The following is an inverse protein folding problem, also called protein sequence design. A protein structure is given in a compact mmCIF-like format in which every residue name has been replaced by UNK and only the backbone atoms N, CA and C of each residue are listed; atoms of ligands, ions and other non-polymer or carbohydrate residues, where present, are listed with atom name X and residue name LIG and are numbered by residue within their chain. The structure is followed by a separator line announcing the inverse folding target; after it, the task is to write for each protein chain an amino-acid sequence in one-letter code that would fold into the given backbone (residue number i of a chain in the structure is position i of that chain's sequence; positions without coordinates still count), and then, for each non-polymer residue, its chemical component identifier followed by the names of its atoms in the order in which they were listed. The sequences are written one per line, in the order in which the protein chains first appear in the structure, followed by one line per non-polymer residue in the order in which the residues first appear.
data_IF_696851136027
#
_entry.id   IF_696851136027
#
_cell.length_a   1.000
_cell.length_b   1.000
_cell.length_c   1.000
_cell.angle_alpha   90.00
_cell.angle_beta   90.00
_cell.angle_gamma   90.00
#
_symmetry.space_group_name_H-M   'P 1'
#
loop_
_entity.id
_entity.type
_entity.pdbx_description
1 polymer ?
#
# COMPACT_ATOMS: atom_id res chain seq x y z
N UNK A 1 35.10 85.94 16.41
CA UNK A 1 35.77 84.20 15.92
C UNK A 1 35.28 83.01 16.63
N UNK A 2 34.38 82.77 15.66
CA UNK A 2 33.54 81.85 15.71
C UNK A 2 34.28 79.99 15.07
N UNK A 3 34.22 79.37 16.52
CA UNK A 3 35.24 77.53 15.84
C UNK A 3 33.59 77.32 14.88
N UNK A 4 34.16 76.68 14.16
CA UNK A 4 32.98 75.61 13.29
C UNK A 4 33.03 74.34 13.53
N UNK A 5 31.46 73.87 13.76
CA UNK A 5 30.69 72.91 13.92
C UNK A 5 30.86 72.23 13.57
N UNK A 6 31.35 70.79 13.90
CA UNK A 6 31.72 69.27 13.66
C UNK A 6 30.68 68.88 12.43
N UNK A 7 31.27 68.18 11.48
CA UNK A 7 30.33 67.33 10.57
C UNK A 7 30.36 66.07 11.04
N UNK A 8 29.04 65.58 10.48
CA UNK A 8 29.17 63.64 11.22
C UNK A 8 29.69 62.94 10.14
N UNK A 9 30.34 61.95 10.91
CA UNK A 9 31.30 60.92 10.44
C UNK A 9 30.01 59.96 9.54
N UNK A 10 29.80 60.39 8.05
CA UNK A 10 29.41 58.75 7.33
C UNK A 10 30.04 57.59 7.39
N UNK A 11 29.09 56.99 8.19
CA UNK A 11 29.63 55.49 7.39
C UNK A 11 29.43 54.59 6.92
N UNK A 12 30.27 53.83 6.05
CA UNK A 12 30.25 53.06 5.13
C UNK A 12 29.42 52.06 5.67
N UNK A 13 28.06 51.60 4.65
CA UNK A 13 27.12 50.31 4.65
C UNK A 13 28.43 49.69 3.75
N UNK A 14 28.06 48.13 4.80
CA UNK A 14 27.69 46.96 3.72
C UNK A 14 27.32 45.72 4.56
N UNK A 15 26.63 44.61 3.89
CA UNK A 15 25.11 43.87 4.38
C UNK A 15 25.93 42.36 4.43
N UNK A 16 25.72 42.72 5.75
CA UNK A 16 26.39 40.85 6.17
C UNK A 16 25.07 40.27 7.10
N UNK A 17 24.49 40.85 7.86
CA UNK A 17 22.92 39.81 7.33
C UNK A 17 22.30 39.28 6.55
N UNK A 18 22.49 39.13 5.32
CA UNK A 18 21.62 38.47 4.29
C UNK A 18 22.32 37.38 3.63
N UNK A 19 23.79 37.05 4.02
CA UNK A 19 24.13 35.38 4.01
C UNK A 19 24.15 34.72 4.68
N UNK A 20 23.39 35.00 6.28
CA UNK A 20 23.72 34.38 7.07
C UNK A 20 22.03 33.69 7.31
N UNK A 21 20.90 34.36 6.59
CA UNK A 21 19.42 33.71 6.43
C UNK A 21 19.54 32.94 5.45
N UNK A 22 20.26 33.06 3.82
CA UNK A 22 20.31 32.14 2.95
C UNK A 22 21.08 30.73 3.06
N UNK A 23 21.90 30.57 4.42
CA UNK A 23 22.45 29.30 4.77
C UNK A 23 21.72 28.68 5.44
N UNK A 24 21.16 29.31 6.55
CA UNK A 24 20.08 28.34 7.38
C UNK A 24 18.75 27.74 6.49
N UNK A 25 18.30 28.63 5.61
CA UNK A 25 17.32 28.33 4.46
C UNK A 25 17.53 27.32 3.43
N UNK A 26 18.90 27.12 3.21
CA UNK A 26 19.18 25.78 2.39
C UNK A 26 19.68 24.50 3.13
N UNK A 27 20.01 25.02 4.64
CA UNK A 27 20.49 23.76 5.27
C UNK A 27 19.00 23.22 5.84
N UNK A 28 18.12 24.30 5.84
CA UNK A 28 16.77 23.58 6.77
C UNK A 28 16.16 22.89 5.62
N UNK A 29 15.94 23.48 4.49
CA UNK A 29 15.41 22.56 3.18
C UNK A 29 16.15 21.11 2.83
N UNK A 30 17.48 20.94 2.80
CA UNK A 30 17.69 19.75 2.39
C UNK A 30 17.75 18.88 3.58
N UNK A 31 17.55 19.33 4.61
CA UNK A 31 17.03 18.19 5.99
C UNK A 31 15.90 17.82 6.06
N UNK A 32 15.16 18.50 5.49
CA UNK A 32 13.55 18.43 5.66
C UNK A 32 13.37 17.10 4.01
N UNK A 33 13.91 17.63 3.26
CA UNK A 33 13.75 16.71 2.12
C UNK A 33 14.09 15.29 1.75
N UNK A 34 15.32 15.47 2.69
CA UNK A 34 16.16 14.26 3.38
C UNK A 34 15.41 13.15 4.73
N UNK A 35 14.65 13.94 5.24
CA UNK A 35 13.94 13.05 5.99
C UNK A 35 12.57 12.71 5.55
N UNK A 36 12.01 13.79 4.60
CA UNK A 36 10.77 13.05 3.36
C UNK A 36 11.48 12.07 2.95
N UNK A 37 12.10 12.09 2.29
CA UNK A 37 12.75 10.90 1.51
C UNK A 37 12.84 9.46 2.08
N UNK A 38 13.08 9.34 3.18
CA UNK A 38 13.78 8.20 3.73
C UNK A 38 12.93 7.38 4.19
N UNK A 39 12.07 8.20 4.73
CA UNK A 39 10.36 7.84 5.27
C UNK A 39 9.85 7.11 4.18
N UNK A 40 9.16 7.86 2.80
CA UNK A 40 9.17 7.14 1.78
C UNK A 40 9.63 5.95 1.21
N UNK A 41 10.51 5.58 1.30
CA UNK A 41 11.43 4.28 1.08
C UNK A 41 10.79 3.48 1.98
N UNK A 42 11.48 3.90 3.67
CA UNK A 42 10.75 3.19 4.63
C UNK A 42 9.19 2.29 4.25
N UNK A 43 8.39 3.42 4.12
CA UNK A 43 7.02 2.77 3.94
C UNK A 43 6.75 1.69 2.85
N UNK A 44 7.72 2.15 1.41
CA UNK A 44 7.84 1.64 0.22
C UNK A 44 8.15 0.04 0.40
N UNK A 45 9.35 0.27 1.46
CA UNK A 45 9.66 -1.45 1.65
C UNK A 45 9.09 -1.95 2.80
N UNK A 46 8.02 -1.66 3.58
CA UNK A 46 7.27 -2.35 4.79
C UNK A 46 5.83 -2.71 3.78
N UNK A 47 5.93 -2.17 2.35
CA UNK A 47 4.49 -2.63 1.33
C UNK A 47 5.19 -3.80 0.60
N UNK A 48 6.04 -3.84 0.52
CA UNK A 48 6.80 -4.85 -0.28
C UNK A 48 7.19 -6.20 0.44
N UNK A 49 7.21 -6.02 1.71
CA UNK A 49 7.20 -6.69 3.04
C UNK A 49 6.19 -7.55 3.60
N UNK A 50 4.53 -6.42 3.03
CA UNK A 50 3.14 -6.64 3.33
C UNK A 50 2.86 -7.61 2.07
N UNK A 51 3.16 -7.73 1.33
CA UNK A 51 2.74 -8.21 -0.01
C UNK A 51 3.69 -9.98 -0.35
N UNK A 52 4.54 -9.99 0.75
CA UNK A 52 5.42 -11.10 0.61
C UNK A 52 4.80 -12.08 1.46
N UNK A 53 4.06 -10.93 2.58
CA UNK A 53 3.45 -11.48 3.77
C UNK A 53 2.18 -12.29 3.47
N UNK A 54 1.33 -11.56 2.35
CA UNK A 54 0.02 -12.08 1.62
C UNK A 54 0.31 -13.37 0.67
N UNK A 55 1.48 -13.36 0.19
CA UNK A 55 2.18 -14.35 -1.12
C UNK A 55 2.15 -15.33 0.40
N UNK A 56 3.13 -15.40 1.30
CA UNK A 56 2.88 -16.68 1.84
C UNK A 56 1.47 -16.96 2.64
N UNK A 57 0.35 -15.85 3.18
CA UNK A 57 -0.32 -16.72 3.73
C UNK A 57 -1.71 -16.98 2.65
N UNK A 58 -1.26 -16.60 1.48
CA UNK A 58 -2.04 -17.60 0.17
C UNK A 58 -1.91 -18.85 0.27
N UNK A 59 -0.47 -18.99 0.18
CA UNK A 59 0.64 -20.08 -0.11
C UNK A 59 -0.24 -20.91 1.04
N UNK A 60 -0.25 -20.93 2.35
CA UNK A 60 -0.43 -21.21 3.69
C UNK A 60 -2.23 -21.60 3.58
N UNK A 61 -3.09 -20.87 3.04
CA UNK A 61 -4.34 -21.10 2.80
C UNK A 61 -5.15 -21.74 2.06
N UNK A 62 -4.10 -22.24 1.11
CA UNK A 62 -3.78 -23.36 -0.30
C UNK A 62 -3.49 -24.86 0.66
N UNK A 63 -2.90 -24.81 1.28
CA UNK A 63 -2.07 -25.51 2.26
C UNK A 63 -2.91 -26.70 3.00
N UNK A 64 -3.37 -25.37 3.48
CA UNK A 64 -4.06 -26.30 4.66
C UNK A 64 -5.63 -25.86 4.68
N UNK A 65 -6.08 -25.87 3.53
CA UNK A 65 -7.53 -25.89 3.54
C UNK A 65 -8.17 -25.22 4.52
N UNK A 66 -7.91 -23.68 4.24
CA UNK A 66 -8.08 -22.61 5.15
C UNK A 66 -9.62 -22.91 5.51
N UNK A 67 -10.32 -22.73 4.78
CA UNK A 67 -11.98 -22.83 4.42
C UNK A 67 -12.50 -24.27 4.58
N UNK A 68 -12.00 -24.73 5.07
CA UNK A 68 -12.41 -26.36 4.70
C UNK A 68 -13.36 -27.02 3.73
N UNK A 69 -12.84 -26.21 2.77
CA UNK A 69 -13.67 -26.73 1.47
C UNK A 69 -13.21 -28.15 0.69
N UNK A 70 -12.25 -28.64 0.94
CA UNK A 70 -11.15 -29.46 0.38
C UNK A 70 -10.74 -29.57 -0.67
N UNK A 71 -10.81 -28.01 -1.32
CA UNK A 71 -10.08 -28.09 -3.10
C UNK A 71 -8.72 -26.75 -2.13
N UNK A 72 -7.53 -27.40 -3.13
CA UNK A 72 -6.55 -26.39 -2.79
C UNK A 72 -6.31 -24.93 -3.90
N UNK A 73 -7.51 -23.88 -3.23
CA UNK A 73 -7.89 -22.74 -3.91
C UNK A 73 -6.77 -21.38 -3.36
N UNK A 74 -7.11 -20.60 -3.82
CA UNK A 74 -6.40 -19.39 -2.71
C UNK A 74 -7.80 -18.35 -3.31
N UNK A 75 -7.37 -17.49 -1.71
CA UNK A 75 -8.36 -16.40 -1.61
C UNK A 75 -8.02 -15.25 -2.39
N UNK A 76 -9.09 -14.58 -2.97
CA UNK A 76 -8.89 -13.51 -3.76
C UNK A 76 -10.38 -12.66 -3.85
N UNK A 77 -10.77 -12.65 -2.36
CA UNK A 77 -11.87 -11.91 -2.30
C UNK A 77 -11.38 -10.52 -1.90
N UNK A 78 -10.55 -10.04 -0.95
CA UNK A 78 -10.26 -8.78 -0.45
C UNK A 78 -8.73 -9.28 0.38
N UNK A 79 -7.91 -8.40 0.92
CA UNK A 79 -6.77 -8.48 1.91
C UNK A 79 -6.88 -9.07 3.78
N UNK A 80 -8.42 -8.87 3.70
CA UNK A 80 -8.62 -8.59 4.74
C UNK A 80 -9.15 -10.14 5.78
N UNK A 81 -9.31 -10.81 4.39
CA UNK A 81 -9.89 -12.46 4.59
C UNK A 81 -9.27 -12.92 4.90
N UNK A 82 -7.84 -12.91 4.48
CA UNK A 82 -6.66 -13.31 4.96
C UNK A 82 -6.48 -13.55 6.78
N UNK A 83 -7.05 -12.30 7.02
CA UNK A 83 -7.09 -12.66 8.74
C UNK A 83 -8.19 -12.90 9.37
N UNK A 84 -9.68 -12.49 8.64
CA UNK A 84 -10.94 -12.84 9.01
C UNK A 84 -11.86 -13.98 8.48
N UNK A 85 -11.15 -14.50 7.85
CA UNK A 85 -12.13 -15.80 7.08
C UNK A 85 -12.51 -16.45 8.24
N UNK A 86 -13.26 -17.20 8.08
CA UNK A 86 -13.68 -18.24 9.62
C UNK A 86 -12.56 -19.57 8.66
N UNK A 87 -11.91 -20.25 9.70
CA UNK A 87 -11.45 -21.43 10.01
C UNK A 87 -12.57 -22.69 9.28
N UNK A 88 -11.96 -23.97 9.25
CA UNK A 88 -12.50 -25.06 8.94
C UNK A 88 -14.01 -25.58 9.26
N UNK A 89 -13.75 -25.12 10.94
CA UNK A 89 -14.70 -25.34 11.97
C UNK A 89 -15.45 -24.11 11.86
N UNK A 90 -15.41 -23.02 10.79
CA UNK A 90 -16.48 -21.54 11.43
C UNK A 90 -16.21 -20.83 12.27
N UNK A 91 -15.23 -21.24 13.52
CA UNK A 91 -15.22 -20.47 14.90
C UNK A 91 -14.34 -19.23 14.75
N UNK A 92 -12.95 -19.91 14.18
CA UNK A 92 -11.93 -18.82 14.81
C UNK A 92 -11.52 -18.07 12.95
N UNK A 93 -11.22 -16.48 13.50
CA UNK A 93 -10.34 -16.02 12.27
C UNK A 93 -9.17 -17.24 11.77
N UNK A 94 -8.94 -17.06 10.52
CA UNK A 94 -7.65 -17.57 10.11
C UNK A 94 -6.20 -17.04 10.57
N UNK A 95 -6.41 -15.91 11.03
CA UNK A 95 -4.95 -15.56 11.40
C UNK A 95 -4.18 -15.71 10.66
N UNK A 96 -4.07 -15.94 9.16
CA UNK A 96 -3.23 -15.86 8.45
C UNK A 96 -2.25 -14.80 7.67
N UNK A 97 -2.52 -13.14 7.98
CA UNK A 97 -2.27 -12.29 7.66
C UNK A 97 -2.42 -11.03 9.35
N UNK A 98 -1.25 -10.62 9.62
CA UNK A 98 -1.13 -9.59 10.54
C UNK A 98 -2.62 -8.55 10.37
N UNK A 99 -2.61 -8.14 11.49
CA UNK A 99 -3.62 -7.23 11.37
C UNK A 99 -3.84 -5.62 11.30
N UNK A 100 -2.44 -5.54 11.57
CA UNK A 100 -2.47 -3.84 11.11
C UNK A 100 -2.37 -3.98 9.61
N UNK A 101 -2.02 -5.24 8.95
CA UNK A 101 -2.07 -5.01 7.42
C UNK A 101 -3.26 -5.47 6.73
N UNK A 102 -3.91 -6.34 7.40
CA UNK A 102 -5.37 -6.70 7.26
C UNK A 102 -6.36 -5.32 7.60
N UNK A 103 -6.00 -4.28 8.17
CA UNK A 103 -6.93 -2.99 8.73
C UNK A 103 -6.82 -2.23 7.58
N UNK A 104 -5.31 -2.37 6.33
CA UNK A 104 -4.85 -1.54 5.93
C UNK A 104 -5.38 -2.45 4.47
N UNK A 105 -6.90 -2.76 4.16
CA UNK A 105 -7.71 -3.32 3.06
C UNK A 105 -8.35 -1.98 2.77
N UNK A 106 -8.27 -2.10 1.43
CA UNK A 106 -8.80 -0.57 1.18
C UNK A 106 -10.73 -0.82 -0.11
N UNK A 107 -10.71 -2.05 -0.05
CA UNK A 107 -11.93 -3.06 -0.21
C UNK A 107 -12.47 -4.07 0.50
N UNK A 108 -12.69 -4.24 1.96
CA UNK A 108 -12.80 -5.29 2.31
C UNK A 108 -14.61 -5.75 1.84
N UNK A 109 -14.45 -6.73 1.67
CA UNK A 109 -15.91 -8.00 1.51
C UNK A 109 -17.12 -7.43 2.44
N UNK A 110 -18.24 -6.76 2.14
CA UNK A 110 -19.09 -7.15 3.11
C UNK A 110 -19.46 -8.51 3.58
N UNK A 111 -19.83 -8.55 4.92
CA UNK A 111 -20.30 -9.96 5.72
C UNK A 111 -20.74 -10.56 4.33
N UNK A 112 -20.31 -11.82 3.79
CA UNK A 112 -21.72 -13.02 3.28
C UNK A 112 -22.51 -13.40 4.35
N UNK A 113 -23.41 -13.93 3.69
CA UNK A 113 -24.40 -15.45 4.09
C UNK A 113 -23.63 -16.30 5.24
N UNK A 114 -23.22 -15.79 6.33
CA UNK A 114 -22.29 -17.22 7.33
C UNK A 114 -21.56 -16.11 7.87
N UNK A 115 -20.94 -16.69 9.13
CA UNK A 115 -20.14 -16.40 10.29
C UNK A 115 -18.80 -15.56 9.99
N UNK A 116 -18.77 -14.56 9.03
CA UNK A 116 -17.68 -14.00 8.59
C UNK A 116 -17.51 -12.92 9.77
N UNK A 117 -17.02 -12.08 10.41
CA UNK A 117 -17.51 -10.80 11.07
C UNK A 117 -16.80 -9.49 10.08
N UNK A 118 -17.46 -8.56 9.82
CA UNK A 118 -17.03 -7.13 9.48
C UNK A 118 -15.73 -7.25 9.54
N UNK A 119 -15.02 -6.61 8.71
CA UNK A 119 -13.31 -6.30 9.27
C UNK A 119 -13.48 -5.10 10.31
N UNK A 120 -14.57 -3.64 10.10
CA UNK A 120 -14.78 -2.91 10.78
C UNK A 120 -15.25 -3.65 12.42
N UNK A 121 -15.51 -4.76 12.30
CA UNK A 121 -15.87 -5.10 13.93
C UNK A 121 -15.18 -5.47 14.76
N UNK A 122 -13.51 -5.97 14.06
CA UNK A 122 -12.50 -6.70 14.30
C UNK A 122 -11.31 -5.76 14.62
N UNK A 123 -10.99 -4.50 13.33
CA UNK A 123 -10.08 -3.85 13.31
C UNK A 123 -10.41 -2.60 12.85
N UNK A 124 -10.36 -1.12 13.01
CA UNK A 124 -10.73 0.00 12.47
C UNK A 124 -9.89 0.40 11.11
N UNK A 125 -10.43 0.81 10.17
CA UNK A 125 -9.49 0.94 9.08
C UNK A 125 -8.93 1.86 9.28
N UNK A 126 -7.30 1.35 8.65
CA UNK A 126 -5.95 2.29 8.81
C UNK A 126 -5.15 2.38 7.54
N UNK A 127 -4.26 2.82 7.65
CA UNK A 127 -2.98 2.46 6.24
C UNK A 127 -2.22 1.77 7.39
N UNK A 128 -1.71 1.19 6.24
CA UNK A 128 -0.44 0.25 6.85
C UNK A 128 1.27 0.62 6.36
N UNK A 129 2.01 1.63 7.45
CA UNK A 129 2.83 2.57 7.01
C UNK A 129 2.66 3.32 6.20
N UNK A 130 1.67 4.15 5.86
CA UNK A 130 0.91 4.97 4.76
C UNK A 130 0.56 4.30 2.97
N UNK A 131 0.80 3.07 3.54
CA UNK A 131 0.29 2.36 2.36
C UNK A 131 -1.34 1.44 2.86
N UNK A 132 -2.00 1.31 1.49
CA UNK A 132 -3.76 0.59 1.36
C UNK A 132 -3.07 -0.62 0.43
N UNK A 133 -4.04 -1.45 1.08
CA UNK A 133 -3.96 -3.00 -0.20
C UNK A 133 -5.64 -2.70 -0.87
N UNK A 134 -5.35 -4.08 -1.99
CA UNK A 134 -6.27 -4.16 -2.10
C UNK A 134 -6.40 -5.62 -3.05
N UNK A 135 -7.56 -6.37 -3.44
CA UNK A 135 -7.42 -7.37 -4.38
C UNK A 135 -7.39 -7.30 -5.49
N UNK A 136 -6.90 -7.25 -6.46
CA UNK A 136 -7.17 -6.72 -8.03
C UNK A 136 -7.83 -7.56 -9.36
N UNK A 137 -8.66 -7.51 -9.82
CA UNK A 137 -9.85 -8.08 -10.77
C UNK A 137 -8.29 -8.67 -11.50
N UNK A 138 -9.44 -9.46 -12.83
CA UNK A 138 -8.57 -10.20 -14.41
C UNK A 138 -8.36 -8.96 -14.83
N UNK A 139 -7.27 -8.99 -15.64
CA UNK A 139 -7.54 -7.48 -17.18
C UNK A 139 -8.58 -7.68 -17.62
N UNK A 140 -9.54 -8.56 -17.99
CA UNK A 140 -10.98 -8.32 -18.58
C UNK A 140 -11.84 -7.78 -17.53
N UNK A 141 -11.36 -7.35 -16.17
CA UNK A 141 -12.46 -6.36 -15.30
C UNK A 141 -13.41 -7.28 -14.64
N UNK A 142 -13.02 -8.26 -14.18
CA UNK A 142 -13.71 -9.40 -13.46
C UNK A 142 -12.93 -10.33 -12.64
N UNK A 143 -14.11 -10.25 -10.85
CA UNK A 143 -12.98 -11.01 -10.36
C UNK A 143 -12.37 -11.67 -10.49
N UNK A 144 -11.00 -12.00 -9.55
CA UNK A 144 -9.96 -13.26 -9.96
C UNK A 144 -11.02 -14.84 -9.38
N UNK A 145 -11.95 -14.34 -8.83
CA UNK A 145 -12.52 -16.12 -8.54
C UNK A 145 -12.94 -16.70 -9.68
N UNK A 146 -13.20 -18.30 -9.47
CA UNK A 146 -13.31 -18.79 -10.51
C UNK A 146 -15.23 -18.75 -10.53
N UNK A 147 -15.68 -18.79 -11.81
CA UNK A 147 -17.09 -19.11 -12.08
C UNK A 147 -17.48 -20.41 -11.54
N UNK A 148 -18.39 -21.10 -10.85
CA UNK A 148 -19.22 -21.87 -10.39
C UNK A 148 -20.41 -21.77 -9.88
N UNK A 149 -21.58 -22.19 -10.08
CA UNK A 149 -22.99 -21.61 -10.33
C UNK A 149 -23.50 -21.01 -8.66
N UNK A 150 -23.57 -19.79 -8.78
CA UNK A 150 -24.65 -19.04 -8.39
C UNK A 150 -25.29 -19.69 -6.24
N UNK A 151 -25.51 -20.94 -6.84
CA UNK A 151 -25.95 -21.77 -5.36
C UNK A 151 -25.63 -21.67 -4.05
N UNK A 152 -24.56 -21.17 -3.99
CA UNK A 152 -23.67 -21.49 -2.71
C UNK A 152 -23.20 -19.77 -2.23
N UNK A 153 -22.96 -18.71 -2.61
CA UNK A 153 -23.05 -17.47 -2.05
C UNK A 153 -21.23 -17.21 -2.01
N UNK A 154 -20.38 -18.00 -2.58
CA UNK A 154 -19.31 -17.56 -2.44
C UNK A 154 -18.05 -17.28 -3.48
N UNK A 155 -18.18 -16.37 -4.52
CA UNK A 155 -17.62 -15.72 -5.51
C UNK A 155 -15.99 -15.23 -5.27
N UNK A 156 -15.02 -16.29 -4.16
CA UNK A 156 -14.16 -15.19 -3.93
C UNK A 156 -12.76 -16.02 -3.91
N UNK A 157 -13.15 -17.29 -4.29
CA UNK A 157 -11.72 -18.45 -4.06
C UNK A 157 -11.59 -18.43 -5.84
N UNK A 158 -10.53 -19.06 -5.46
CA UNK A 158 -9.49 -19.56 -7.30
C UNK A 158 -8.28 -20.18 -7.12
N UNK A 159 -8.30 -21.51 -7.98
CA UNK A 159 -7.60 -22.35 -7.87
C UNK A 159 -6.11 -22.27 -8.05
N UNK A 160 -6.16 -21.44 -8.91
CA UNK A 160 -4.97 -21.16 -10.05
C UNK A 160 -3.86 -19.54 -9.55
N UNK A 161 -4.96 -18.58 -9.27
CA UNK A 161 -4.22 -17.45 -9.33
C UNK A 161 -4.85 -15.96 -8.21
N UNK A 162 -4.40 -15.50 -7.41
CA UNK A 162 -4.40 -14.45 -7.10
C UNK A 162 -3.87 -13.20 -8.04
N UNK A 163 -4.14 -12.05 -7.11
CA UNK A 163 -3.31 -10.71 -7.28
C UNK A 163 -3.70 -9.62 -6.72
N UNK A 164 -2.68 -8.88 -5.81
CA UNK A 164 -2.74 -8.25 -4.98
C UNK A 164 -1.67 -6.84 -5.52
N UNK A 165 -2.46 -5.78 -4.82
CA UNK A 165 -1.86 -4.77 -4.99
C UNK A 165 -1.48 -3.62 -3.83
N UNK A 166 -0.51 -2.91 -3.72
CA UNK A 166 -0.22 -2.09 -2.91
C UNK A 166 0.07 -0.94 -3.18
N UNK A 167 -0.46 0.25 -2.70
CA UNK A 167 -0.57 1.13 -3.15
C UNK A 167 -0.63 2.41 -1.93
N UNK A 168 0.20 3.75 -2.27
CA UNK A 168 0.60 4.94 -1.08
C UNK A 168 -1.05 5.23 -0.75
N UNK A 169 -1.45 5.53 0.57
CA UNK A 169 -2.78 5.97 0.98
C UNK A 169 -3.01 7.46 0.87
N UNK A 170 -1.70 8.12 0.18
CA UNK A 170 -1.62 9.70 0.27
C UNK A 170 -0.04 9.69 -1.22
N UNK A 171 -0.32 9.34 -2.30
CA UNK A 171 0.55 9.37 -3.37
C UNK A 171 1.47 10.68 -3.25
N UNK A 172 2.98 10.73 -3.25
CA UNK A 172 3.91 11.62 -2.99
C UNK A 172 4.20 12.41 -1.73
N UNK A 173 3.39 11.70 -0.48
CA UNK A 173 3.47 11.87 0.61
C UNK A 173 3.84 10.25 1.10
N UNK A 174 2.69 9.56 1.38
CA UNK A 174 3.57 8.32 2.13
C UNK A 174 4.21 7.16 1.25
N UNK A 175 4.03 7.50 -0.23
CA UNK A 175 5.41 6.52 -0.72
C UNK A 175 4.77 7.34 -2.60
N UNK A 176 5.64 6.89 -3.32
CA UNK A 176 5.72 7.43 -4.86
C UNK A 176 5.37 6.26 -5.80
N UNK A 177 5.32 4.73 -5.40
CA UNK A 177 5.10 3.56 -6.20
C UNK A 177 4.32 2.68 -5.92
N UNK A 178 3.39 2.37 -6.89
CA UNK A 178 2.39 1.11 -6.95
C UNK A 178 3.45 0.21 -7.17
N UNK A 179 2.96 -1.32 -6.32
CA UNK A 179 3.74 -2.48 -6.34
C UNK A 179 2.14 -3.44 -6.55
N UNK A 180 2.55 -4.38 -7.53
CA UNK A 180 1.94 -5.74 -7.77
C UNK A 180 2.58 -6.67 -6.94
N UNK A 181 1.33 -8.11 -7.29
CA UNK A 181 1.98 -9.65 -7.34
C UNK A 181 1.19 -10.34 -7.44
N UNK A 182 1.52 -11.58 -7.80
CA UNK A 182 0.39 -12.49 -7.98
C UNK A 182 0.90 -14.08 -7.17
N UNK A 183 0.31 -14.99 -7.58
CA UNK A 183 0.78 -16.38 -6.95
C UNK A 183 2.36 -16.86 -7.49
N UNK A 184 2.82 -16.27 -8.45
CA UNK A 184 4.41 -16.58 -8.49
C UNK A 184 5.17 -15.65 -7.68
N UNK A 185 4.55 -15.04 -6.94
CA UNK A 185 5.22 -14.34 -5.74
C UNK A 185 6.68 -12.93 -6.66
N UNK A 186 5.89 -12.71 -7.83
CA UNK A 186 7.14 -11.45 -8.59
C UNK A 186 6.92 -10.23 -7.83
N UNK A 187 7.54 -9.31 -7.36
CA UNK A 187 6.62 -8.36 -7.14
C UNK A 187 7.40 -7.21 -8.12
N UNK A 188 6.19 -6.57 -9.10
CA UNK A 188 6.45 -5.80 -9.69
C UNK A 188 6.09 -4.25 -9.12
N UNK A 189 6.70 -3.16 -9.64
CA UNK A 189 6.45 -2.27 -8.97
C UNK A 189 6.06 -0.56 -10.52
N UNK A 190 5.18 0.36 -10.07
CA UNK A 190 5.74 1.50 -11.31
C UNK A 190 5.61 2.73 -10.69
N UNK A 191 5.43 3.86 -11.01
CA UNK A 191 5.28 5.25 -10.37
C UNK A 191 3.56 5.19 -10.32
N UNK A 192 3.44 5.93 -9.00
CA UNK A 192 1.89 6.24 -8.55
C UNK A 192 1.47 7.15 -9.15
N UNK A 193 0.11 7.33 -10.05
CA UNK A 193 -0.53 8.29 -10.63
C UNK A 193 -0.70 9.50 -9.47
N UNK A 194 -0.39 10.86 -9.76
CA UNK A 194 -0.91 12.06 -9.02
C UNK A 194 -2.78 11.67 -8.94
N UNK A 195 -2.90 11.66 -7.86
CA UNK A 195 -4.68 11.89 -7.30
C UNK A 195 -5.56 11.04 -8.09
N UNK A 196 -4.68 9.62 -8.87
CA UNK A 196 -6.07 8.61 -9.27
C UNK A 196 -6.36 7.62 -8.63
N UNK A 197 -7.41 7.33 -8.75
CA UNK A 197 -7.75 5.63 -7.30
C UNK A 197 -7.00 4.65 -8.20
N UNK A 198 -6.43 4.23 -7.12
CA UNK A 198 -5.71 2.71 -6.61
C UNK A 198 -6.41 1.46 -8.59
N UNK A 199 -5.38 1.04 -8.86
CA UNK A 199 -5.26 0.24 -9.88
C UNK A 199 -6.30 -0.71 -9.74
N UNK A 200 -7.46 -1.44 -10.48
CA UNK A 200 -8.29 -2.81 -10.18
C UNK A 200 -8.43 -3.46 -10.70
N UNK A 201 -7.14 -3.35 -11.88
CA UNK A 201 -7.29 -4.82 -12.67
C UNK A 201 -6.03 -5.09 -13.14
N UNK A 202 -5.79 -6.42 -12.90
CA UNK A 202 -4.62 -7.01 -13.52
C UNK A 202 -4.18 -6.15 -14.84
N UNK A 203 -2.97 -5.93 -15.38
CA UNK A 203 -2.40 -5.90 -16.67
C UNK A 203 -2.91 -6.80 -17.53
N UNK A 204 -3.26 -6.16 -18.77
CA UNK A 204 -3.99 -7.05 -19.90
C UNK A 204 -2.09 -6.84 -20.36
N UNK A 205 -1.69 -8.43 -20.91
CA UNK A 205 -0.64 -8.40 -21.73
C UNK A 205 0.90 -8.70 -20.91
N UNK A 206 1.93 -8.12 -21.35
CA UNK A 206 3.01 -8.52 -20.98
C UNK A 206 3.34 -6.93 -19.62
N UNK A 207 3.90 -7.22 -18.63
CA UNK A 207 4.07 -6.23 -17.24
C UNK A 207 4.47 -4.71 -17.58
N UNK A 208 5.82 -5.20 -18.94
CA UNK A 208 6.64 -4.28 -19.22
C UNK A 208 5.78 -3.37 -19.90
N UNK A 209 4.94 -3.62 -20.78
CA UNK A 209 4.50 -2.91 -22.15
C UNK A 209 3.28 -2.21 -21.02
N UNK A 210 2.71 -2.21 -19.88
CA UNK A 210 2.62 -1.48 -19.16
C UNK A 210 3.04 -0.60 -18.45
N UNK A 211 4.25 -0.56 -18.45
CA UNK A 211 4.97 0.48 -18.12
C UNK A 211 5.81 -0.11 -16.60
N UNK A 212 5.18 -1.62 -16.33
CA UNK A 212 5.65 -1.88 -14.80
C UNK A 212 6.81 -2.35 -14.65
N UNK A 213 7.40 -2.76 -13.78
CA UNK A 213 9.21 -2.84 -13.49
C UNK A 213 9.11 -4.05 -12.79
N UNK A 214 10.07 -5.07 -12.61
CA UNK A 214 10.04 -6.14 -12.02
C UNK A 214 11.53 -5.75 -10.92
N UNK A 215 10.76 -6.17 -9.52
CA UNK A 215 11.54 -5.70 -8.17
C UNK A 215 12.19 -7.38 -8.14
N UNK A 216 13.12 -7.20 -8.05
CA UNK A 216 14.37 -7.93 -7.70
C UNK A 216 14.07 -8.60 -5.86
#
# INVERSE_FOLDING_TARGET
MSAPAPQPRRRPWMPLAILAGILVAFLGGALVRVGHGAMIAANEDAAIHALRAAVDAERRWKAVDADGNALPDFWTGDWSGLFRAAGPDGREPSGLLNPEIAAADDAPLAPTTGPRPRLTDLLPPASYRGYRFRALRNADGHPLAVDGPDDDDRPWENPRAFAFLAFPDSPGRSGKRLFVVREDGVIWSRPAPPGAPPVEDWPAGRMEDAGWKRLD
#
